data_IF_517825642625
#
_entry.id   IF_517825642625
#
_cell.length_a   1.000
_cell.length_b   1.000
_cell.length_c   1.000
_cell.angle_alpha   90.00
_cell.angle_beta   90.00
_cell.angle_gamma   90.00
#
_symmetry.space_group_name_H-M   'P 1'
#
loop_
_entity.id
_entity.type
_entity.pdbx_description
1 polymer ?
#
# COMPACT_ATOMS: atom_id res chain seq x y z
N UNK A 1 -4.21 -18.84 27.17
CA UNK A 1 -4.72 -19.14 26.01
C UNK A 1 -5.51 -18.36 24.58
N UNK A 2 -4.65 -18.60 23.75
CA UNK A 2 -4.71 -17.46 22.26
C UNK A 2 -6.16 -17.64 22.14
N UNK A 3 -6.30 -16.49 21.52
CA UNK A 3 -7.90 -16.78 21.08
C UNK A 3 -7.77 -17.28 19.41
N UNK A 4 -8.52 -18.30 19.48
CA UNK A 4 -8.69 -18.43 18.08
C UNK A 4 -9.40 -17.45 16.95
N UNK A 5 -8.87 -17.10 16.10
CA UNK A 5 -9.02 -16.57 14.83
C UNK A 5 -9.40 -17.05 13.75
N UNK A 6 -11.05 -17.09 13.11
CA UNK A 6 -11.58 -17.69 12.13
C UNK A 6 -11.56 -16.81 11.07
N UNK A 7 -12.25 -17.13 9.74
CA UNK A 7 -12.24 -16.82 8.40
C UNK A 7 -13.19 -15.59 8.95
N UNK A 8 -13.83 -15.38 9.48
CA UNK A 8 -14.70 -13.86 9.71
C UNK A 8 -13.73 -13.01 10.66
N UNK A 9 -13.26 -13.48 11.37
CA UNK A 9 -12.33 -12.73 11.79
C UNK A 9 -11.34 -12.08 11.29
N UNK A 10 -10.74 -12.64 10.33
CA UNK A 10 -9.47 -12.50 9.19
C UNK A 10 -9.97 -11.30 8.16
N UNK A 11 -11.52 -11.69 7.97
CA UNK A 11 -12.04 -10.45 6.98
C UNK A 11 -12.69 -9.71 7.73
N UNK A 12 -12.99 -9.63 8.90
CA UNK A 12 -13.32 -8.80 9.71
C UNK A 12 -11.77 -7.29 10.09
N UNK A 13 -10.79 -8.20 10.08
CA UNK A 13 -9.54 -7.49 10.47
C UNK A 13 -8.94 -6.50 8.71
N UNK A 14 -9.32 -7.66 7.52
CA UNK A 14 -9.31 -6.88 5.99
C UNK A 14 -10.02 -6.12 6.04
N UNK A 15 -11.02 -5.85 6.25
CA UNK A 15 -12.37 -4.47 5.52
C UNK A 15 -11.57 -3.80 6.93
N UNK A 16 -11.65 -3.94 8.01
CA UNK A 16 -11.03 -2.41 8.81
C UNK A 16 -9.79 -1.98 8.73
N UNK A 17 -8.55 -3.08 7.90
CA UNK A 17 -7.44 -2.31 7.96
C UNK A 17 -7.27 -1.54 6.42
N UNK A 18 -8.62 -1.56 5.79
CA UNK A 18 -8.78 -0.74 4.00
C UNK A 18 -9.54 0.51 4.58
N UNK A 19 -10.58 0.89 5.49
CA UNK A 19 -10.88 1.84 5.96
C UNK A 19 -11.91 1.46 6.96
N UNK A 20 -11.27 1.91 7.89
CA UNK A 20 -12.00 1.51 9.61
C UNK A 20 -12.78 2.65 9.87
N UNK A 21 -12.65 4.56 9.58
CA UNK A 21 -13.70 5.16 9.85
C UNK A 21 -15.06 4.78 9.16
N UNK A 22 -14.99 4.02 8.13
CA UNK A 22 -16.13 4.41 7.38
C UNK A 22 -16.83 2.87 7.03
N UNK A 23 -16.02 1.83 7.43
CA UNK A 23 -16.41 0.39 7.82
C UNK A 23 -16.95 0.10 9.17
N UNK A 24 -18.57 0.40 8.36
CA UNK A 24 -19.63 0.42 9.72
C UNK A 24 -19.66 -1.49 9.98
N UNK A 25 -20.44 -2.19 10.87
CA UNK A 25 -20.14 -3.52 11.44
C UNK A 25 -21.03 -4.14 10.63
N UNK A 26 -22.89 -3.50 10.20
CA UNK A 26 -23.27 -4.00 9.28
C UNK A 26 -23.20 -4.23 7.46
N UNK A 27 -22.03 -2.96 7.21
CA UNK A 27 -21.47 -2.93 5.86
C UNK A 27 -20.65 -4.94 6.33
N UNK A 28 -19.64 -4.65 7.36
CA UNK A 28 -19.06 -6.26 6.98
C UNK A 28 -19.89 -6.85 7.30
N UNK A 29 -21.02 -7.45 8.26
CA UNK A 29 -21.72 -8.18 8.31
C UNK A 29 -22.05 -9.06 6.93
N UNK A 30 -23.02 -7.67 5.87
CA UNK A 30 -22.91 -8.32 4.30
C UNK A 30 -22.54 -9.03 3.72
N UNK A 31 -20.90 -8.64 3.75
CA UNK A 31 -19.88 -9.18 3.07
C UNK A 31 -19.40 -10.48 3.66
N UNK A 32 -19.92 -10.81 5.02
CA UNK A 32 -19.31 -11.63 5.63
C UNK A 32 -20.18 -12.97 5.69
N UNK A 33 -21.59 -13.00 5.26
CA UNK A 33 -22.70 -13.18 5.46
C UNK A 33 -22.99 -13.87 6.66
N UNK A 34 -23.05 -12.91 7.63
CA UNK A 34 -23.73 -12.78 9.23
C UNK A 34 -24.12 -11.59 9.98
N UNK A 35 -24.66 -11.96 10.88
CA UNK A 35 -25.45 -10.31 11.64
C UNK A 35 -24.48 -9.38 11.95
N UNK A 36 -24.97 -8.30 11.80
CA UNK A 36 -24.49 -7.08 12.72
C UNK A 36 -24.21 -7.00 13.88
N UNK A 37 -24.72 -7.65 14.75
CA UNK A 37 -24.51 -7.78 16.29
C UNK A 37 -23.47 -8.58 16.41
N UNK A 38 -23.12 -9.57 15.69
CA UNK A 38 -22.44 -10.85 15.53
C UNK A 38 -20.93 -10.12 15.41
N UNK A 39 -20.71 -9.15 14.00
CA UNK A 39 -19.51 -8.46 13.80
C UNK A 39 -19.20 -7.52 15.00
N UNK A 40 -20.18 -6.77 15.35
CA UNK A 40 -19.84 -6.24 16.74
C UNK A 40 -19.34 -6.81 18.03
N UNK A 41 -19.04 -7.87 18.00
CA UNK A 41 -19.59 -9.02 19.31
C UNK A 41 -17.46 -9.10 18.94
N UNK A 42 -17.17 -9.45 17.35
CA UNK A 42 -16.23 -9.84 17.06
C UNK A 42 -15.14 -8.85 17.30
N UNK A 43 -15.44 -7.88 16.62
CA UNK A 43 -14.72 -6.44 16.34
C UNK A 43 -14.33 -6.45 18.24
N UNK A 44 -15.23 -6.10 19.19
CA UNK A 44 -15.07 -6.16 20.79
C UNK A 44 -14.03 -6.90 21.32
N UNK A 45 -14.43 -8.35 20.90
CA UNK A 45 -13.31 -9.50 21.11
C UNK A 45 -12.08 -9.23 20.54
N UNK A 46 -11.93 -9.08 19.24
CA UNK A 46 -10.16 -8.57 18.88
C UNK A 46 -9.79 -7.36 20.05
N UNK A 47 -10.30 -6.14 19.50
CA UNK A 47 -10.08 -5.24 20.47
C UNK A 47 -9.25 -5.52 22.44
N UNK A 48 -10.59 -6.21 23.44
CA UNK A 48 -10.16 -6.51 24.21
C UNK A 48 -8.73 -7.63 23.79
N UNK A 49 -9.00 -8.34 22.71
CA UNK A 49 -7.61 -9.47 23.31
C UNK A 49 -6.18 -8.78 22.66
N UNK A 50 -6.50 -7.13 22.48
CA UNK A 50 -5.48 -6.75 21.50
C UNK A 50 -4.65 -7.46 20.29
N UNK A 51 -5.49 -8.03 19.80
CA UNK A 51 -5.53 -8.03 18.03
C UNK A 51 -5.61 -6.94 17.47
N UNK A 52 -6.84 -6.06 17.94
CA UNK A 52 -6.61 -4.83 17.08
C UNK A 52 -6.07 -3.84 18.10
N UNK A 53 -4.58 -3.20 17.96
CA UNK A 53 -4.45 -2.66 19.16
C UNK A 53 -5.15 -1.23 19.08
N UNK A 54 -5.55 -0.55 17.79
CA UNK A 54 -5.86 0.91 17.22
C UNK A 54 -6.05 1.02 15.90
N UNK A 55 -6.74 2.55 15.53
CA UNK A 55 -7.18 2.80 14.34
C UNK A 55 -6.47 3.94 14.03
N UNK A 56 -5.31 4.04 13.54
CA UNK A 56 -4.69 5.23 12.63
C UNK A 56 -5.30 6.00 11.74
N UNK A 57 -5.06 6.84 11.68
CA UNK A 57 -5.22 7.72 10.26
C UNK A 57 -3.80 7.57 9.82
N UNK A 58 -3.91 7.42 8.35
CA UNK A 58 -2.34 7.64 7.94
C UNK A 58 -2.59 8.95 6.81
N UNK A 59 -1.64 9.77 7.51
CA UNK A 59 -0.92 11.45 7.05
C UNK A 59 -0.14 11.19 6.31
N UNK A 60 -0.19 12.25 5.61
CA UNK A 60 0.63 12.62 4.49
C UNK A 60 1.45 14.24 5.33
N UNK A 61 2.25 14.36 6.04
CA UNK A 61 2.63 15.09 6.65
C UNK A 61 3.25 16.24 5.97
N UNK A 62 4.06 15.73 4.46
CA UNK A 62 4.54 17.03 3.40
C UNK A 62 3.24 17.58 3.25
N UNK A 63 2.03 17.08 3.24
CA UNK A 63 0.68 18.07 2.70
C UNK A 63 0.13 18.71 3.90
N UNK A 64 0.89 18.98 5.08
CA UNK A 64 0.50 19.89 6.59
C UNK A 64 1.65 20.64 6.52
N UNK A 65 1.63 21.74 5.50
CA UNK A 65 2.83 22.95 5.92
C UNK A 65 4.41 22.23 5.51
N UNK A 66 4.44 21.64 4.29
CA UNK A 66 5.82 21.04 3.87
C UNK A 66 6.74 20.04 4.84
N UNK A 67 6.20 19.51 6.10
CA UNK A 67 6.49 18.81 7.58
C UNK A 67 7.67 17.42 6.51
N UNK A 68 8.68 17.41 6.95
CA UNK A 68 9.70 16.58 6.93
C UNK A 68 8.63 14.81 7.38
N UNK A 69 8.60 13.83 6.88
CA UNK A 69 8.68 12.60 7.79
C UNK A 69 10.43 11.93 7.45
N UNK A 70 10.96 11.42 8.35
CA UNK A 70 12.26 10.71 8.33
C UNK A 70 11.94 9.35 9.44
N UNK A 71 13.06 8.67 8.96
CA UNK A 71 13.02 7.22 9.50
C UNK A 71 14.48 7.01 10.07
N UNK A 72 14.49 6.82 10.94
CA UNK A 72 15.98 6.21 12.06
C UNK A 72 15.72 5.00 12.06
N UNK A 73 16.28 4.52 12.01
CA UNK A 73 17.32 3.29 11.86
C UNK A 73 18.34 3.27 13.24
N UNK A 74 17.86 2.56 14.61
CA UNK A 74 19.01 3.44 15.60
C UNK A 74 18.90 1.68 16.79
N UNK A 75 20.30 1.69 16.97
CA UNK A 75 20.65 0.60 17.71
C UNK A 75 20.73 0.60 19.75
N UNK A 76 20.22 0.29 20.18
CA UNK A 76 20.31 0.32 22.14
C UNK A 76 21.68 -0.11 23.14
N UNK A 77 22.06 -0.78 22.15
CA UNK A 77 23.30 -1.54 22.49
C UNK A 77 22.68 -2.51 23.37
N UNK A 78 23.36 -2.55 24.72
CA UNK A 78 23.13 -3.22 26.17
C UNK A 78 22.09 -2.91 26.97
N UNK A 79 21.19 -1.82 26.45
CA UNK A 79 20.03 -1.35 27.26
C UNK A 79 19.27 -1.89 26.95
N UNK A 80 17.84 -1.66 27.73
CA UNK A 80 16.43 -2.27 27.78
C UNK A 80 15.72 -1.92 26.54
N UNK A 81 15.72 -2.66 25.57
CA UNK A 81 15.21 -2.25 24.14
C UNK A 81 13.51 -1.59 24.46
N UNK A 82 12.76 -2.60 25.08
CA UNK A 82 11.47 -1.64 25.40
C UNK A 82 11.20 -0.79 26.06
N UNK A 83 11.76 -0.50 27.48
CA UNK A 83 12.41 0.70 27.97
C UNK A 83 12.69 2.08 27.17
N UNK A 84 13.45 1.48 26.59
CA UNK A 84 13.98 2.95 25.57
C UNK A 84 13.25 3.11 24.65
N UNK A 85 12.56 2.35 23.84
CA UNK A 85 10.96 2.25 22.92
C UNK A 85 10.01 3.29 24.13
N UNK A 86 9.57 3.28 25.00
CA UNK A 86 8.50 3.99 25.56
C UNK A 86 9.84 5.51 25.68
N UNK A 87 10.64 5.31 26.63
CA UNK A 87 11.44 7.16 26.35
C UNK A 87 11.31 7.65 25.04
N UNK A 88 11.70 7.02 23.69
CA UNK A 88 11.73 7.78 22.78
C UNK A 88 10.27 8.16 22.51
N UNK A 89 9.35 7.28 22.50
CA UNK A 89 7.75 8.49 22.39
C UNK A 89 7.41 9.37 23.26
N UNK A 90 8.54 9.19 24.08
CA UNK A 90 7.89 10.92 25.17
C UNK A 90 8.59 11.84 24.39
N UNK A 91 9.76 11.75 23.26
CA UNK A 91 10.59 12.88 22.44
C UNK A 91 9.36 13.70 21.24
N UNK A 92 8.97 14.83 20.99
CA UNK A 92 8.60 16.04 20.54
C UNK A 92 9.48 15.52 19.06
N UNK A 93 7.77 15.24 18.29
CA UNK A 93 8.16 14.77 17.04
C UNK A 93 8.04 13.30 16.41
N UNK A 94 8.07 12.49 17.36
CA UNK A 94 8.27 10.87 17.47
C UNK A 94 6.94 10.73 17.32
N UNK A 95 6.68 9.96 16.06
CA UNK A 95 5.18 9.01 15.56
C UNK A 95 4.97 7.81 15.80
N UNK A 96 6.27 7.26 15.52
CA UNK A 96 6.06 5.86 16.09
C UNK A 96 7.56 5.15 16.50
N UNK A 97 7.61 4.31 17.19
CA UNK A 97 8.79 3.48 17.58
C UNK A 97 8.64 1.63 17.31
N UNK A 98 8.98 0.98 16.56
CA UNK A 98 9.04 -0.04 16.25
C UNK A 98 10.27 -1.16 16.32
N UNK A 99 10.25 -2.03 17.29
CA UNK A 99 11.15 -2.74 18.29
C UNK A 99 11.62 -4.06 16.44
N UNK A 100 12.78 -4.24 16.12
CA UNK A 100 13.44 -5.28 15.35
C UNK A 100 14.00 -5.85 15.98
N UNK A 101 13.81 -7.59 15.61
CA UNK A 101 14.39 -8.62 16.01
C UNK A 101 15.43 -9.35 15.52
N UNK A 102 16.00 -9.15 14.61
CA UNK A 102 16.82 -8.78 13.00
C UNK A 102 17.22 -8.20 11.94
N UNK A 103 18.16 -7.81 11.93
CA UNK A 103 18.50 -6.66 11.09
C UNK A 103 19.32 -5.62 11.78
N UNK A 104 20.11 -4.50 10.84
CA UNK A 104 20.60 -3.28 11.38
C UNK A 104 20.22 -2.68 11.85
N UNK A 105 20.26 -2.32 13.38
CA UNK A 105 19.39 -1.75 14.44
C UNK A 105 18.29 -2.60 15.34
N UNK A 106 18.32 -2.00 16.48
CA UNK A 106 17.11 -3.06 17.06
C UNK A 106 15.77 -1.57 17.47
N UNK A 107 15.68 -0.49 16.92
CA UNK A 107 14.51 0.45 16.87
C UNK A 107 14.52 0.76 15.37
N UNK A 108 13.21 1.18 14.78
CA UNK A 108 12.97 2.00 13.58
C UNK A 108 11.69 2.97 14.41
N UNK A 109 12.41 4.08 14.04
CA UNK A 109 11.57 5.12 14.70
C UNK A 109 11.25 6.21 13.62
N UNK A 110 10.20 6.42 13.76
CA UNK A 110 9.25 7.16 12.60
C UNK A 110 9.34 8.59 13.27
N UNK A 111 9.75 9.57 12.71
CA UNK A 111 9.65 11.35 13.19
C UNK A 111 9.17 12.50 12.20
N UNK A 112 8.48 13.41 12.19
CA UNK A 112 7.45 13.97 12.13
C UNK A 112 8.44 15.51 12.25
N UNK A 113 8.80 16.76 11.46
CA UNK A 113 9.87 17.45 12.10
C UNK A 113 9.04 18.77 10.73
N UNK A 114 8.95 19.68 11.30
CA UNK A 114 9.01 21.20 10.40
C UNK A 114 9.69 21.29 9.42
N UNK A 115 11.01 21.38 9.78
CA UNK A 115 12.12 21.08 8.67
C UNK A 115 13.32 20.77 9.27
N UNK A 116 14.31 20.53 8.37
CA UNK A 116 15.26 19.94 8.67
C UNK A 116 16.52 20.26 10.27
N UNK A 117 16.47 21.30 10.47
CA UNK A 117 16.81 21.65 11.76
C UNK A 117 16.06 21.64 12.83
N UNK A 118 15.07 21.60 12.89
CA UNK A 118 13.88 20.46 13.63
C UNK A 118 13.92 18.96 13.53
N UNK A 119 14.33 18.18 12.49
CA UNK A 119 14.21 16.87 12.70
C UNK A 119 16.28 16.84 12.94
N UNK A 120 17.20 17.38 12.93
CA UNK A 120 17.99 17.10 14.00
C UNK A 120 18.13 17.74 15.36
N UNK A 121 17.35 18.33 16.00
CA UNK A 121 16.94 18.73 17.01
C UNK A 121 16.56 17.14 17.85
N UNK A 122 15.19 17.32 17.23
CA UNK A 122 14.67 15.26 17.38
C UNK A 122 15.73 14.11 17.66
N UNK A 123 16.67 14.56 16.64
CA UNK A 123 17.68 13.23 16.36
C UNK A 123 18.79 13.58 17.47
N UNK A 124 19.04 14.67 18.10
CA UNK A 124 19.64 15.06 19.32
C UNK A 124 19.02 14.60 20.88
N UNK A 125 17.93 14.90 20.49
CA UNK A 125 16.93 14.28 22.05
C UNK A 125 16.95 12.77 22.14
N UNK A 126 16.91 12.13 20.86
CA UNK A 126 17.14 10.61 20.80
C UNK A 126 18.68 9.80 21.48
N UNK A 127 19.34 10.82 20.93
CA UNK A 127 21.02 10.28 21.22
C UNK A 127 21.28 10.88 22.40
N UNK A 128 20.21 11.94 23.09
CA UNK A 128 20.52 11.93 24.56
C UNK A 128 20.33 11.22 25.46
N UNK A 129 19.26 10.11 25.08
CA UNK A 129 18.49 9.21 25.69
C UNK A 129 19.77 7.88 25.40
N UNK A 130 20.85 7.83 25.14
CA UNK A 130 22.16 7.00 24.85
C UNK A 130 21.73 5.66 24.10
N UNK A 131 20.74 5.96 22.66
CA UNK A 131 20.44 5.58 21.63
C UNK A 131 21.48 5.92 20.41
N UNK A 132 22.16 4.76 19.63
CA UNK A 132 22.90 5.23 18.46
C UNK A 132 21.84 5.16 17.56
N UNK A 133 21.80 6.21 16.23
CA UNK A 133 21.49 6.51 15.62
C UNK A 133 22.26 5.71 14.09
N UNK A 134 22.04 5.23 13.46
CA UNK A 134 22.78 4.12 12.81
C UNK A 134 22.50 4.30 11.48
N UNK A 135 21.26 4.56 10.90
CA UNK A 135 20.78 5.61 9.20
C UNK A 135 19.80 6.32 9.51
N UNK A 136 19.68 6.99 9.14
CA UNK A 136 18.41 7.99 8.60
C UNK A 136 17.89 8.24 6.87
N UNK A 137 16.60 7.53 7.14
CA UNK A 137 16.07 7.21 5.62
C UNK A 137 14.41 8.66 5.87
N UNK A 138 14.70 10.11 4.18
CA UNK A 138 13.53 11.02 4.54
C UNK A 138 12.84 10.21 3.49
N UNK A 139 11.71 10.13 4.13
CA UNK A 139 10.85 9.55 3.58
C UNK A 139 9.66 10.50 2.26
N UNK A 140 9.60 10.31 1.31
CA UNK A 140 8.51 11.01 0.39
C UNK A 140 7.18 10.48 0.30
N UNK A 141 7.17 9.00 0.27
CA UNK A 141 6.04 8.65 -0.20
C UNK A 141 5.79 7.05 0.65
N UNK A 142 4.25 6.72 1.51
CA UNK A 142 4.55 5.50 1.89
C UNK A 142 3.32 4.98 1.03
N UNK A 143 2.86 3.31 0.90
CA UNK A 143 1.73 3.01 0.24
C UNK A 143 1.80 1.95 1.08
N UNK A 144 0.09 1.73 1.55
CA UNK A 144 -0.54 0.66 2.88
C UNK A 144 -1.61 -0.55 1.76
N UNK A 145 -1.24 -1.85 2.03
CA UNK A 145 -2.27 -2.47 1.11
C UNK A 145 -2.94 -3.18 2.96
N UNK A 146 -4.34 -3.78 3.04
CA UNK A 146 -4.87 -4.68 3.84
C UNK A 146 -3.67 -6.28 3.49
N UNK A 147 -3.75 -6.85 4.49
CA UNK A 147 -3.05 -8.29 4.59
C UNK A 147 -4.20 -9.21 3.27
N UNK A 148 -3.42 -9.39 2.22
CA UNK A 148 -4.83 -10.19 1.72
C UNK A 148 -4.84 -11.10 1.81
N UNK A 149 -4.23 -12.34 2.00
CA UNK A 149 -4.84 -13.28 2.82
C UNK A 149 -6.02 -13.70 3.87
N UNK A 150 -6.18 -12.77 4.02
CA UNK A 150 -7.53 -12.27 4.69
C UNK A 150 -9.11 -11.57 4.39
N UNK A 151 -8.83 -11.20 3.12
CA UNK A 151 -9.75 -10.61 1.96
C UNK A 151 -11.09 -11.72 1.79
N UNK A 152 -12.06 -11.13 0.80
CA UNK A 152 -12.60 -12.22 0.03
C UNK A 152 -11.92 -13.20 -0.77
N UNK A 153 -12.18 -14.46 -0.71
CA UNK A 153 -11.37 -15.27 -1.28
C UNK A 153 -11.75 -15.51 -2.70
N UNK A 154 -12.85 -14.77 -3.19
CA UNK A 154 -13.16 -14.34 -4.42
C UNK A 154 -12.91 -13.27 -5.16
N UNK A 155 -12.13 -12.28 -4.58
CA UNK A 155 -11.49 -11.33 -4.84
C UNK A 155 -10.03 -11.85 -5.17
N UNK A 156 -10.02 -12.17 -6.93
CA UNK A 156 -8.39 -12.21 -6.91
C UNK A 156 -7.13 -11.32 -6.53
N UNK A 157 -6.00 -11.81 -6.00
CA UNK A 157 -5.20 -10.97 -5.39
C UNK A 157 -4.73 -9.59 -6.92
N UNK A 158 -5.32 -8.46 -6.41
CA UNK A 158 -5.06 -8.06 -7.72
C UNK A 158 -3.72 -7.98 -7.30
N UNK A 159 -2.98 -7.92 -8.88
CA UNK A 159 -1.15 -7.85 -8.79
C UNK A 159 -0.85 -6.72 -9.08
N UNK A 160 -1.78 -5.70 -8.27
CA UNK A 160 -1.22 -4.17 -8.13
C UNK A 160 0.44 -4.39 -7.77
N UNK A 161 1.70 -4.95 -8.65
CA UNK A 161 2.97 -4.25 -8.32
C UNK A 161 3.49 -3.57 -9.10
N UNK A 162 3.58 -2.25 -8.34
CA UNK A 162 4.67 -2.12 -8.79
C UNK A 162 4.19 -0.40 -9.95
N UNK A 163 3.26 0.43 -9.63
CA UNK A 163 3.96 1.59 -10.60
C UNK A 163 5.44 2.22 -9.81
N UNK A 164 6.14 1.38 -11.01
CA UNK A 164 8.11 2.16 -10.87
C UNK A 164 7.69 3.07 -11.79
N UNK A 165 8.22 4.22 -11.35
CA UNK A 165 8.63 5.23 -11.78
C UNK A 165 10.06 5.49 -12.40
N UNK A 166 9.99 5.31 -13.48
CA UNK A 166 11.19 5.33 -14.67
C UNK A 166 10.97 7.01 -14.75
N UNK A 167 12.92 7.15 -14.32
CA UNK A 167 12.96 8.59 -14.62
C UNK A 167 12.17 9.34 -15.51
N UNK A 168 11.27 10.08 -15.09
CA UNK A 168 10.37 11.48 -16.08
C UNK A 168 8.83 10.99 -15.80
N UNK A 169 8.14 11.63 -16.09
CA UNK A 169 6.74 11.65 -15.88
C UNK A 169 6.05 10.64 -16.50
N UNK A 170 6.48 9.45 -16.39
CA UNK A 170 6.04 8.29 -17.41
C UNK A 170 5.85 7.12 -16.20
N UNK A 171 4.41 6.89 -16.42
CA UNK A 171 3.74 6.07 -15.75
C UNK A 171 3.63 4.36 -16.17
N UNK A 172 3.97 3.31 -15.83
CA UNK A 172 3.69 2.21 -16.23
C UNK A 172 2.31 1.35 -15.58
N UNK A 173 1.29 1.19 -15.93
CA UNK A 173 0.42 0.49 -15.34
C UNK A 173 0.13 -1.09 -16.29
N UNK A 174 -0.20 -2.04 -15.59
CA UNK A 174 -1.01 -3.26 -16.27
C UNK A 174 -2.53 -3.09 -16.10
N UNK A 175 -3.37 -3.59 -16.93
CA UNK A 175 -4.56 -3.22 -17.24
C UNK A 175 -5.10 -4.89 -17.56
N UNK A 176 -6.06 -5.41 -16.85
CA UNK A 176 -6.78 -6.76 -17.40
C UNK A 176 -7.98 -6.19 -18.20
N UNK A 177 -7.57 -7.07 -20.17
CA UNK A 177 -8.46 -6.67 -20.99
C UNK A 177 -9.89 -7.63 -20.36
N UNK A 178 -10.85 -6.29 -20.43
CA UNK A 178 -12.42 -7.09 -20.01
C UNK A 178 -12.98 -7.62 -21.45
N UNK A 179 -13.76 -8.36 -21.03
CA UNK A 179 -14.94 -8.96 -22.28
C UNK A 179 -15.35 -7.91 -23.07
N UNK A 180 -15.80 -7.10 -22.88
CA UNK A 180 -16.62 -5.60 -23.44
C UNK A 180 -15.53 -4.73 -23.73
N UNK A 181 -14.31 -4.97 -23.62
CA UNK A 181 -12.85 -3.42 -23.98
C UNK A 181 -13.09 -3.25 -24.85
N UNK A 182 -13.62 -1.87 -25.75
CA UNK A 182 -13.30 -1.11 -27.14
C UNK A 182 -11.83 -2.06 -27.87
N UNK A 183 -10.78 -2.44 -27.04
CA UNK A 183 -9.45 -2.87 -27.54
C UNK A 183 -9.88 -4.73 -27.69
N UNK A 184 -10.77 -5.28 -26.93
CA UNK A 184 -10.87 -6.40 -26.92
C UNK A 184 -11.17 -7.21 -28.60
N UNK A 185 -10.21 -8.58 -28.75
CA UNK A 185 -10.31 -9.10 -30.23
C UNK A 185 -9.56 -7.68 -31.46
N UNK A 186 -9.37 -6.75 -31.32
CA UNK A 186 -8.48 -5.75 -32.23
C UNK A 186 -7.36 -6.28 -31.85
N UNK A 187 -6.40 -6.10 -33.33
CA UNK A 187 -5.01 -5.83 -32.89
C UNK A 187 -4.65 -4.55 -33.01
N UNK A 188 -3.39 -4.37 -32.51
CA UNK A 188 -2.58 -3.57 -31.67
C UNK A 188 -2.57 -2.52 -32.90
N UNK A 189 -2.81 -3.07 -34.21
CA UNK A 189 -3.00 -1.61 -35.39
C UNK A 189 -4.12 -1.27 -35.35
N UNK A 190 -5.04 -2.30 -35.39
CA UNK A 190 -6.32 -1.71 -35.57
C UNK A 190 -6.81 -0.82 -34.31
N UNK A 191 -6.33 -1.21 -33.55
CA UNK A 191 -6.53 -0.05 -32.20
C UNK A 191 -6.00 1.23 -32.53
N UNK A 192 -4.54 1.35 -32.67
CA UNK A 192 -3.72 2.44 -33.00
C UNK A 192 -4.69 3.19 -34.56
N UNK A 193 -5.05 2.61 -34.88
CA UNK A 193 -6.21 2.98 -36.34
C UNK A 193 -6.96 3.86 -36.24
N UNK A 194 -7.96 3.15 -34.98
CA UNK A 194 -9.37 3.14 -34.60
C UNK A 194 -9.21 4.56 -33.47
N UNK A 195 -7.75 5.23 -33.44
CA UNK A 195 -7.44 6.31 -31.77
C UNK A 195 -7.80 5.44 -30.62
N UNK A 196 -7.77 3.93 -30.60
CA UNK A 196 -7.65 3.93 -29.28
C UNK A 196 -6.64 4.02 -28.41
N UNK A 197 -5.81 4.01 -28.52
CA UNK A 197 -4.57 3.90 -28.40
C UNK A 197 -3.98 5.15 -28.80
N UNK A 198 -3.88 6.45 -27.51
CA UNK A 198 -3.24 7.59 -27.91
C UNK A 198 -1.90 7.83 -28.13
N UNK A 199 -1.43 8.20 -28.31
CA UNK A 199 0.19 8.61 -29.47
C UNK A 199 1.70 8.51 -28.48
N UNK A 200 1.20 8.50 -27.44
CA UNK A 200 1.85 8.88 -25.64
C UNK A 200 2.03 7.82 -25.10
N UNK A 201 1.09 5.95 -25.53
CA UNK A 201 0.92 5.13 -25.22
C UNK A 201 1.66 3.99 -25.99
N UNK A 202 2.33 2.96 -25.33
CA UNK A 202 3.10 2.21 -25.19
C UNK A 202 2.74 0.90 -25.04
N UNK A 203 2.13 0.01 -25.75
CA UNK A 203 2.00 -1.52 -25.35
C UNK A 203 3.08 -2.43 -25.04
N UNK A 204 3.78 -2.34 -23.93
CA UNK A 204 5.27 -2.96 -23.88
C UNK A 204 5.17 -4.61 -23.88
N UNK A 205 4.06 -5.18 -23.25
CA UNK A 205 3.87 -6.56 -22.94
C UNK A 205 3.07 -7.04 -22.89
N UNK A 206 2.16 -7.91 -23.24
CA UNK A 206 0.79 -8.89 -23.09
C UNK A 206 1.46 -10.05 -22.40
N UNK A 207 0.92 -10.46 -21.14
CA UNK A 207 1.15 -11.41 -20.42
C UNK A 207 -0.68 -12.54 -20.88
N UNK A 208 -0.64 -13.46 -21.43
CA UNK A 208 -1.29 -14.81 -21.90
C UNK A 208 -1.56 -16.02 -21.21
N UNK A 209 -1.87 -16.92 -20.56
CA UNK A 209 -1.99 -18.14 -19.91
C UNK A 209 -0.91 -18.06 -19.26
N UNK A 210 0.04 -17.40 -18.42
CA UNK A 210 1.46 -17.27 -18.09
C UNK A 210 2.39 -17.16 -18.80
N UNK A 211 2.30 -17.03 -20.27
CA UNK A 211 3.46 -16.44 -20.92
C UNK A 211 3.45 -15.01 -21.91
N UNK A 212 4.32 -14.37 -21.37
CA UNK A 212 4.94 -13.26 -21.69
C UNK A 212 5.22 -12.95 -23.49
N UNK A 213 4.38 -12.49 -24.01
CA UNK A 213 4.10 -12.06 -25.21
C UNK A 213 4.79 -10.71 -25.60
N UNK A 214 6.15 -10.24 -26.50
CA UNK A 214 6.24 -9.04 -26.83
C UNK A 214 5.48 -9.04 -27.90
N UNK A 215 4.49 -7.60 -27.51
CA UNK A 215 3.37 -7.08 -28.55
C UNK A 215 4.21 -6.70 -30.23
N UNK A 216 3.85 -6.90 -31.10
CA UNK A 216 3.71 -6.41 -32.58
C UNK A 216 2.51 -5.66 -33.11
N UNK A 217 2.43 -4.95 -34.07
CA UNK A 217 0.66 -4.55 -35.16
C UNK A 217 0.46 -5.35 -35.07
N UNK A 218 0.72 -6.76 -35.62
CA UNK A 218 -0.21 -8.04 -35.90
C UNK A 218 -0.95 -8.80 -34.57
N UNK A 219 -0.23 -8.29 -33.29
CA UNK A 219 -0.75 -9.12 -31.92
C UNK A 219 -1.97 -8.85 -31.56
N UNK A 220 -2.91 -9.97 -31.86
CA UNK A 220 -4.40 -9.17 -31.05
C UNK A 220 -4.00 -9.49 -29.69
N UNK A 221 -5.38 -8.62 -29.57
CA UNK A 221 -5.62 -8.34 -27.83
C UNK A 221 -7.07 -9.27 -27.70
N UNK A 222 -6.82 -9.87 -26.07
CA UNK A 222 -8.00 -10.85 -26.08
C UNK A 222 -8.24 -10.40 -24.56
N UNK A 223 -9.73 -10.75 -24.19
CA UNK A 223 -10.26 -10.79 -22.88
C UNK A 223 -9.57 -11.68 -22.16
N UNK A 224 -9.09 -10.88 -20.83
CA UNK A 224 -8.28 -11.86 -20.09
C UNK A 224 -6.64 -11.90 -20.18
N UNK A 225 -6.40 -11.00 -21.42
CA UNK A 225 -4.88 -10.37 -20.71
C UNK A 225 -4.48 -9.60 -20.46
N UNK A 226 -3.85 -9.37 -19.37
CA UNK A 226 -2.31 -8.84 -19.04
C UNK A 226 -2.12 -7.98 -19.80
N UNK A 227 -2.22 -6.55 -20.03
CA UNK A 227 -1.35 -5.78 -20.77
C UNK A 227 -0.59 -4.68 -19.74
N UNK A 228 0.59 -4.63 -19.96
CA UNK A 228 1.38 -3.67 -19.67
C UNK A 228 1.81 -2.44 -20.50
N UNK A 229 1.22 -1.45 -19.75
CA UNK A 229 1.04 -0.17 -20.69
C UNK A 229 2.22 0.63 -19.84
N UNK A 230 2.90 1.85 -21.20
CA UNK A 230 3.67 2.71 -20.53
C UNK A 230 3.19 3.93 -21.20
N UNK A 231 2.87 4.78 -20.18
CA UNK A 231 2.43 6.27 -21.05
C UNK A 231 3.49 7.34 -20.45
N UNK A 232 3.64 8.22 -21.48
CA UNK A 232 4.63 9.27 -21.02
C UNK A 232 4.06 10.43 -20.72
N UNK A 233 2.76 10.46 -20.69
CA UNK A 233 1.92 11.77 -20.14
C UNK A 233 1.10 11.17 -18.19
N UNK A 234 1.69 10.09 -18.34
CA UNK A 234 0.33 9.54 -16.87
C UNK A 234 -0.40 9.09 -17.89
N UNK A 235 -0.82 8.16 -16.68
CA UNK A 235 -2.05 7.42 -17.22
C UNK A 235 -3.52 7.87 -16.61
N UNK A 236 -4.58 8.20 -17.78
CA UNK A 236 -5.48 8.94 -17.71
C UNK A 236 -6.45 7.91 -17.25
N UNK A 237 -7.44 8.19 -16.97
CA UNK A 237 -9.19 7.43 -17.15
C UNK A 237 -9.27 6.93 -18.42
N UNK A 238 -8.83 7.94 -19.56
CA UNK A 238 -9.68 7.56 -21.13
C UNK A 238 -8.19 6.31 -21.36
N UNK A 239 -7.36 6.50 -20.50
CA UNK A 239 -6.19 5.46 -21.43
C UNK A 239 -6.39 3.68 -20.73
N UNK A 240 -7.42 3.77 -19.62
CA UNK A 240 -7.98 2.77 -19.35
C UNK A 240 -9.25 2.01 -19.79
N UNK A 241 -10.06 2.99 -20.33
CA UNK A 241 -11.10 2.72 -20.64
C UNK A 241 -11.03 2.23 -21.82
N UNK A 242 -10.08 2.40 -22.56
CA UNK A 242 -9.38 1.36 -24.34
C UNK A 242 -9.27 -0.30 -23.62
N UNK A 243 -8.99 -0.31 -22.60
CA UNK A 243 -8.60 -1.75 -22.17
C UNK A 243 -9.75 -2.47 -21.25
N UNK A 244 -10.62 -1.67 -20.41
CA UNK A 244 -12.02 -2.02 -19.65
C UNK A 244 -13.10 -1.22 -20.19
N UNK A 245 -14.08 -1.87 -19.64
CA UNK A 245 -15.83 -1.15 -19.73
C UNK A 245 -16.43 -0.72 -18.36
N UNK A 246 -16.16 0.35 -18.59
CA UNK A 246 -16.93 1.72 -17.68
C UNK A 246 -18.26 1.47 -17.73
#
# INVERSE_FOLDING_TARGET
MGLQIDVIDEQILYFLTEEARHTSAPDIAERVDVSAPTVRNRIRRLEEAGVIRGYHADIDYEKVDGRLTNHYICSTGNRNRQEMAQRVLDVPGVTNVREIMSGKGDLRITVVGDDTDDLTRIAQDITSLGIEIDDEDLIHREYFRPYAPFGPRDEVVSPVTGVAGLAGDADVVEVIVREGAPMAGMTLQEANEAGLVGSDILVVQINRDEEAITPTGETQIRPGDFVTVHSRSGVTDETLEAFTDY
#
